data_IF_766139643130
#
_entry.id   IF_766139643130
#
_cell.length_a   1.000
_cell.length_b   1.000
_cell.length_c   1.000
_cell.angle_alpha   90.00
_cell.angle_beta   90.00
_cell.angle_gamma   90.00
#
_symmetry.space_group_name_H-M   'P 1'
#
loop_
_entity.id
_entity.type
_entity.pdbx_description
1 polymer ?
#
# COMPACT_ATOMS: atom_id res chain seq x y z
N UNK A 1 -63.49 33.08 -7.80
CA UNK A 1 -61.92 34.11 -7.13
C UNK A 1 -60.58 33.37 -6.63
N UNK A 2 -60.46 32.96 -7.77
CA UNK A 2 -58.80 32.10 -7.45
C UNK A 2 -57.74 32.61 -6.85
N UNK A 3 -57.61 31.96 -5.85
CA UNK A 3 -56.21 32.43 -5.49
C UNK A 3 -55.07 32.39 -5.98
N UNK A 4 -53.86 33.62 -5.98
CA UNK A 4 -52.71 33.28 -6.63
C UNK A 4 -51.89 32.18 -6.20
N UNK A 5 -52.41 31.36 -5.26
CA UNK A 5 -51.49 29.69 -4.70
C UNK A 5 -52.20 28.98 -5.89
N UNK A 6 -53.34 28.80 -6.09
CA UNK A 6 -53.76 28.08 -6.57
C UNK A 6 -53.67 28.00 -8.04
N UNK A 7 -53.17 29.21 -8.30
CA UNK A 7 -52.58 29.54 -10.13
C UNK A 7 -50.93 28.91 -10.46
N UNK A 8 -50.26 29.47 -9.17
CA UNK A 8 -48.93 28.82 -8.58
C UNK A 8 -49.02 27.49 -8.64
N UNK A 9 -50.07 26.79 -8.25
CA UNK A 9 -49.72 24.96 -8.21
C UNK A 9 -49.93 24.37 -9.77
N UNK A 10 -51.14 25.13 -10.34
CA UNK A 10 -51.86 24.54 -11.67
C UNK A 10 -50.90 24.72 -12.60
N UNK A 11 -49.93 25.44 -12.98
CA UNK A 11 -49.09 25.89 -13.83
C UNK A 11 -47.80 24.76 -13.59
N UNK A 12 -47.91 23.75 -12.64
CA UNK A 12 -47.43 22.50 -12.64
C UNK A 12 -47.47 21.62 -13.88
N UNK A 13 -48.02 21.80 -14.94
CA UNK A 13 -48.30 20.74 -15.61
C UNK A 13 -48.23 21.20 -17.68
N UNK A 14 -47.77 20.97 -18.56
CA UNK A 14 -48.26 21.06 -19.64
C UNK A 14 -46.79 22.43 -20.59
N UNK A 15 -45.60 21.94 -20.33
CA UNK A 15 -45.14 22.33 -21.81
C UNK A 15 -43.38 21.91 -20.86
N UNK A 16 -42.57 21.12 -21.25
CA UNK A 16 -42.84 21.13 -23.31
C UNK A 16 -42.49 19.25 -23.24
N UNK A 17 -43.23 18.68 -23.84
CA UNK A 17 -42.97 17.64 -24.76
C UNK A 17 -42.62 18.11 -25.73
N UNK A 18 -41.32 17.54 -25.74
CA UNK A 18 -40.46 17.70 -26.99
C UNK A 18 -38.88 17.45 -26.58
N UNK A 19 -38.42 16.10 -26.11
CA UNK A 19 -37.01 15.71 -26.01
C UNK A 19 -37.10 14.44 -25.53
N UNK A 20 -37.92 13.37 -25.72
CA UNK A 20 -38.37 12.00 -25.58
C UNK A 20 -37.35 11.33 -26.63
N UNK A 21 -36.08 11.52 -26.94
CA UNK A 21 -34.75 10.80 -26.86
C UNK A 21 -33.51 11.63 -26.59
N UNK A 22 -33.30 11.13 -25.46
CA UNK A 22 -32.22 11.90 -24.69
C UNK A 22 -32.27 11.69 -23.18
N UNK A 23 -32.70 10.58 -22.77
CA UNK A 23 -32.91 10.15 -21.29
C UNK A 23 -31.52 9.53 -20.55
N UNK A 24 -31.20 10.62 -20.19
CA UNK A 24 -29.72 10.10 -18.82
C UNK A 24 -29.42 8.59 -18.48
N UNK A 25 -28.12 8.29 -18.40
CA UNK A 25 -26.82 8.65 -18.23
C UNK A 25 -26.04 8.24 -19.26
N UNK A 26 -25.10 8.89 -19.60
CA UNK A 26 -23.21 8.89 -19.23
C UNK A 26 -22.43 9.17 -18.48
N UNK A 27 -23.37 9.42 -17.36
CA UNK A 27 -22.34 9.28 -16.07
C UNK A 27 -22.32 7.91 -15.65
N UNK A 28 -21.83 6.80 -16.49
CA UNK A 28 -21.57 5.73 -15.81
C UNK A 28 -20.19 6.10 -15.58
N UNK A 29 -19.58 6.09 -14.38
CA UNK A 29 -19.49 4.87 -13.53
C UNK A 29 -18.58 4.36 -14.26
N UNK A 30 -17.08 4.41 -13.72
CA UNK A 30 -16.23 3.88 -14.59
C UNK A 30 -15.10 4.26 -14.47
N UNK A 31 -14.64 4.47 -12.39
CA UNK A 31 -14.28 4.20 -11.69
C UNK A 31 -12.38 4.19 -12.43
N UNK A 32 -11.56 5.27 -12.74
CA UNK A 32 -9.98 4.77 -12.89
C UNK A 32 -9.90 3.39 -12.17
N UNK A 33 -9.87 2.09 -12.93
CA UNK A 33 -9.19 0.73 -12.61
C UNK A 33 -8.07 0.85 -12.64
N UNK A 34 -7.12 1.21 -12.26
CA UNK A 34 -5.82 1.51 -11.79
C UNK A 34 -5.71 -0.08 -11.36
N UNK A 35 -5.66 -0.77 -12.27
CA UNK A 35 -5.31 -2.14 -12.07
C UNK A 35 -3.99 -2.08 -11.42
N UNK A 36 -3.96 -1.94 -10.07
CA UNK A 36 -2.76 -1.83 -9.39
C UNK A 36 -2.58 -3.36 -9.64
N UNK A 37 -0.79 -3.03 -10.78
CA UNK A 37 -0.10 -3.89 -11.22
C UNK A 37 0.38 -4.82 -10.15
N UNK A 38 -0.50 -5.71 -9.44
CA UNK A 38 -0.44 -6.54 -8.67
C UNK A 38 0.54 -7.53 -9.68
N UNK A 39 2.13 -7.19 -10.02
CA UNK A 39 3.09 -8.19 -9.92
C UNK A 39 2.93 -9.33 -8.37
N UNK A 40 1.68 -10.32 -8.56
CA UNK A 40 1.65 -11.51 -7.47
C UNK A 40 2.54 -11.83 -7.85
N UNK A 41 3.78 -11.64 -8.22
CA UNK A 41 5.08 -12.85 -7.91
C UNK A 41 4.77 -13.36 -6.70
N UNK A 42 4.03 -15.11 -6.80
CA UNK A 42 3.97 -15.34 -5.55
C UNK A 42 5.52 -15.97 -5.00
N UNK A 43 6.03 -15.91 -4.10
CA UNK A 43 7.49 -16.00 -3.69
C UNK A 43 7.62 -17.07 -2.54
N UNK A 44 8.43 -17.65 -2.84
CA UNK A 44 8.30 -19.12 -2.44
C UNK A 44 8.34 -18.76 -0.23
N UNK A 45 8.69 -17.49 0.30
CA UNK A 45 8.38 -17.14 1.68
C UNK A 45 7.26 -16.26 1.43
N UNK A 46 6.08 -16.25 1.67
CA UNK A 46 4.61 -15.19 1.86
C UNK A 46 4.41 -15.35 3.23
N UNK A 47 3.71 -14.51 4.02
CA UNK A 47 3.42 -14.72 5.24
C UNK A 47 2.40 -13.21 4.86
N UNK A 48 1.04 -13.40 5.62
CA UNK A 48 0.28 -12.50 5.77
C UNK A 48 0.44 -11.20 7.17
N UNK A 49 0.63 -10.30 6.59
CA UNK A 49 0.78 -9.16 7.71
C UNK A 49 0.84 -9.38 9.21
N UNK A 50 -0.41 -9.32 9.96
CA UNK A 50 -0.08 -10.53 11.27
C UNK A 50 0.29 -11.77 11.25
N UNK A 51 0.91 -12.19 10.47
CA UNK A 51 2.26 -13.19 10.79
C UNK A 51 3.54 -12.74 10.97
N UNK A 52 3.81 -11.41 9.91
CA UNK A 52 5.02 -11.01 9.96
C UNK A 52 5.08 -10.28 11.09
N UNK A 53 4.45 -9.80 12.12
CA UNK A 53 4.42 -8.73 13.23
C UNK A 53 4.30 -9.91 14.50
N UNK A 54 4.20 -10.97 13.83
CA UNK A 54 4.30 -12.31 14.86
C UNK A 54 5.96 -13.12 15.62
N UNK A 55 6.49 -12.69 13.99
CA UNK A 55 7.80 -13.39 13.99
C UNK A 55 8.61 -12.27 13.81
N UNK A 56 8.21 -11.33 13.33
CA UNK A 56 9.48 -10.09 13.52
C UNK A 56 8.99 -9.10 14.79
N UNK A 57 10.54 -8.52 15.26
CA UNK A 57 10.55 -7.11 16.39
C UNK A 57 9.45 -5.58 15.18
N UNK A 58 8.91 -5.43 15.78
CA UNK A 58 8.51 -4.02 15.17
C UNK A 58 9.59 -2.87 14.80
N UNK A 59 10.90 -3.18 15.08
CA UNK A 59 11.87 -2.21 14.16
C UNK A 59 12.26 -3.50 13.22
N UNK A 60 12.37 -4.14 13.08
CA UNK A 60 12.73 -5.03 12.02
C UNK A 60 11.40 -5.00 11.04
N UNK A 61 10.09 -5.16 11.65
CA UNK A 61 8.89 -5.52 10.67
C UNK A 61 9.18 -3.95 9.87
N UNK A 62 9.41 -2.72 10.39
CA UNK A 62 9.60 -1.14 9.87
C UNK A 62 10.43 -1.36 8.95
N UNK A 63 11.49 -1.63 9.14
CA UNK A 63 12.88 -1.86 8.22
C UNK A 63 12.21 -2.93 6.92
N UNK A 64 12.15 -3.97 6.89
CA UNK A 64 11.79 -5.29 6.13
C UNK A 64 10.46 -4.85 5.11
N UNK A 65 9.21 -4.26 6.31
CA UNK A 65 8.09 -4.44 5.32
C UNK A 65 7.65 -3.12 4.63
N UNK A 66 7.99 -2.02 5.91
CA UNK A 66 7.73 -0.57 5.81
C UNK A 66 8.83 0.23 5.04
N UNK A 67 9.95 -0.40 4.59
CA UNK A 67 10.92 0.67 4.02
C UNK A 67 11.64 1.23 4.95
N UNK A 68 11.67 1.10 6.46
CA UNK A 68 12.00 1.70 7.44
C UNK A 68 13.88 1.32 7.06
N UNK A 69 14.59 2.80 8.02
CA UNK A 69 16.50 2.71 8.26
C UNK A 69 16.47 2.44 9.71
N UNK A 70 17.05 2.00 9.78
CA UNK A 70 17.87 1.58 11.77
C UNK A 70 18.85 2.79 11.40
N UNK A 71 18.77 3.73 13.15
CA UNK A 71 19.84 4.57 13.04
C UNK A 71 20.93 4.14 12.94
N UNK A 72 21.95 5.26 12.62
CA UNK A 72 23.62 4.65 12.23
C UNK A 72 23.80 4.42 13.83
N UNK A 73 24.71 3.36 13.79
CA UNK A 73 25.31 2.74 15.03
C UNK A 73 24.09 1.97 15.68
N UNK A 74 23.13 1.83 15.44
CA UNK A 74 22.17 1.11 16.38
C UNK A 74 22.72 -0.39 16.31
N UNK A 75 22.86 -0.75 15.27
CA UNK A 75 22.35 -2.68 15.14
C UNK A 75 23.67 -3.07 15.39
N UNK A 76 23.83 -4.19 16.17
CA UNK A 76 24.77 -5.16 16.80
C UNK A 76 25.66 -5.82 15.66
N UNK A 77 24.93 -5.99 14.37
CA UNK A 77 25.59 -6.16 13.10
C UNK A 77 26.56 -5.16 12.86
N UNK A 78 26.99 -4.35 13.60
CA UNK A 78 27.91 -3.19 13.03
C UNK A 78 29.67 -3.86 13.75
N UNK A 79 29.39 -4.10 14.74
CA UNK A 79 30.72 -4.73 15.06
C UNK A 79 30.60 -6.56 15.29
N UNK A 80 29.72 -6.96 14.64
CA UNK A 80 29.94 -8.25 14.26
C UNK A 80 30.92 -9.29 13.63
N UNK A 81 31.83 -9.59 13.87
CA UNK A 81 32.95 -10.06 13.19
C UNK A 81 33.13 -11.91 13.47
N UNK A 82 32.39 -12.70 13.87
CA UNK A 82 32.26 -13.97 13.58
C UNK A 82 32.42 -14.61 12.60
N UNK A 83 33.01 -15.72 12.08
CA UNK A 83 32.83 -16.00 11.26
C UNK A 83 31.46 -16.87 10.99
N UNK A 84 30.61 -16.60 9.69
CA UNK A 84 29.68 -17.39 9.45
C UNK A 84 28.86 -17.02 8.39
N UNK A 85 27.69 -16.68 8.44
CA UNK A 85 26.57 -16.26 6.99
C UNK A 85 25.48 -15.52 8.13
N UNK A 86 25.68 -14.38 7.33
CA UNK A 86 24.34 -13.60 7.64
C UNK A 86 22.96 -14.08 6.85
N UNK A 87 22.28 -14.30 7.51
CA UNK A 87 20.83 -14.74 7.31
C UNK A 87 19.97 -13.58 6.82
N UNK A 88 19.02 -14.02 6.52
CA UNK A 88 17.32 -12.90 6.24
C UNK A 88 16.92 -13.14 7.74
N UNK A 89 16.17 -11.79 8.41
CA UNK A 89 15.83 -11.59 9.67
C UNK A 89 14.29 -12.31 9.42
N UNK A 90 13.53 -12.31 8.17
CA UNK A 90 12.65 -12.50 7.62
C UNK A 90 12.22 -14.23 6.91
N UNK A 91 13.19 -14.51 6.52
CA UNK A 91 13.19 -15.73 5.73
C UNK A 91 14.22 -16.92 5.88
N UNK A 92 15.23 -16.13 6.68
CA UNK A 92 16.15 -16.96 7.41
C UNK A 92 16.91 -17.52 6.25
N UNK A 93 17.06 -17.09 4.57
CA UNK A 93 17.50 -17.52 3.68
C UNK A 93 18.95 -16.86 3.92
N UNK A 94 19.76 -17.68 3.54
CA UNK A 94 21.50 -16.77 3.64
C UNK A 94 21.47 -16.15 2.19
N UNK A 95 22.17 -14.49 3.18
CA UNK A 95 22.59 -13.30 2.53
C UNK A 95 23.98 -13.02 1.50
N UNK A 96 25.18 -12.99 2.95
CA UNK A 96 26.10 -12.70 3.03
C UNK A 96 27.48 -13.89 3.66
N UNK A 97 28.12 -13.35 3.26
CA UNK A 97 29.46 -14.69 3.20
C UNK A 97 30.18 -13.68 4.95
N UNK A 98 30.48 -13.96 5.99
CA UNK A 98 31.30 -12.88 6.93
C UNK A 98 32.63 -12.83 6.48
N UNK A 99 33.18 -13.88 5.60
CA UNK A 99 34.45 -13.37 5.16
C UNK A 99 34.66 -12.44 3.92
N UNK A 100 33.38 -11.64 3.63
CA UNK A 100 33.50 -10.22 2.53
C UNK A 100 32.54 -9.36 3.40
N UNK A 101 32.58 -9.30 4.73
CA UNK A 101 32.16 -8.15 5.59
C UNK A 101 32.81 -7.41 5.96
N UNK A 102 33.06 -5.98 5.51
CA UNK A 102 34.16 -5.20 6.04
C UNK A 102 33.67 -3.75 6.98
N UNK A 103 34.78 -3.55 7.59
CA UNK A 103 33.96 -1.93 8.47
C UNK A 103 34.08 -1.06 7.57
N UNK A 104 33.26 -0.69 7.44
CA UNK A 104 32.91 0.84 6.64
C UNK A 104 33.12 2.06 6.95
N UNK A 105 32.74 2.04 8.03
CA UNK A 105 32.30 3.54 9.33
C UNK A 105 31.43 3.94 8.92
N UNK A 106 30.40 3.79 8.01
CA UNK A 106 29.08 4.35 7.54
C UNK A 106 27.80 4.36 8.49
N UNK A 107 27.79 3.43 9.57
CA UNK A 107 27.07 3.51 10.64
C UNK A 107 26.37 1.83 10.48
N UNK A 108 25.80 1.37 9.46
CA UNK A 108 25.47 0.08 8.95
C UNK A 108 26.39 -0.77 8.35
N UNK A 109 25.96 -2.28 8.39
CA UNK A 109 26.61 -3.50 7.98
C UNK A 109 27.22 -3.40 6.71
N UNK A 110 28.24 -3.88 6.47
CA UNK A 110 29.14 -3.82 4.55
C UNK A 110 29.82 -4.64 4.66
#
# INVERSE_FOLDING_TARGET
MFSRRQFLLASGGLGVAALAIGLLPKFSTGTALISEASAAEEFEVTHSDSEWHRILSDEQYDILREEGTERAYSSPLNNEHRDGTFVCAGCDLPLFSSATKFDSRTGWAS
#
